data_IF_524121495418
#
_entry.id   IF_524121495418
#
_cell.length_a   1.000
_cell.length_b   1.000
_cell.length_c   1.000
_cell.angle_alpha   90.00
_cell.angle_beta   90.00
_cell.angle_gamma   90.00
#
_symmetry.space_group_name_H-M   'P 1'
#
loop_
_entity.id
_entity.type
_entity.pdbx_description
1 polymer ?
#
# COMPACT_ATOMS: atom_id res chain seq x y z
N UNK A 1 5.11 -21.27 -7.75
CA UNK A 1 5.49 -21.23 -7.14
C UNK A 1 4.90 -20.84 -5.83
N UNK A 2 5.72 -20.19 -5.58
CA UNK A 2 5.78 -19.35 -4.54
C UNK A 2 4.92 -18.56 -3.84
N UNK A 3 3.63 -18.67 -3.88
CA UNK A 3 2.59 -17.76 -3.29
C UNK A 3 3.23 -17.99 -1.76
N UNK A 4 3.88 -18.20 -0.95
CA UNK A 4 3.97 -17.97 0.70
C UNK A 4 4.75 -16.80 0.85
N UNK A 5 4.99 -15.95 -0.08
CA UNK A 5 6.00 -14.78 0.38
C UNK A 5 4.90 -13.42 0.45
N UNK A 6 3.62 -13.94 -0.11
CA UNK A 6 2.94 -13.49 0.11
C UNK A 6 1.55 -13.47 0.91
N UNK A 7 1.77 -14.49 1.43
CA UNK A 7 0.73 -14.89 2.53
C UNK A 7 0.70 -14.07 3.65
N UNK A 8 -0.34 -14.06 4.72
CA UNK A 8 -0.33 -13.48 5.61
C UNK A 8 0.18 -14.18 6.62
N UNK A 9 0.93 -13.69 7.56
CA UNK A 9 1.15 -14.43 9.16
C UNK A 9 0.10 -15.17 10.08
N UNK A 10 -1.34 -14.45 9.63
CA UNK A 10 -2.04 -15.15 10.64
C UNK A 10 -2.91 -15.86 9.51
N UNK A 11 -4.15 -16.64 10.42
CA UNK A 11 -5.49 -16.80 9.89
C UNK A 11 -6.26 -16.66 9.71
N UNK A 12 -6.98 -17.30 8.50
CA UNK A 12 -8.31 -16.28 8.15
C UNK A 12 -8.08 -15.01 7.48
N UNK A 13 -9.45 -14.43 7.29
CA UNK A 13 -9.36 -13.07 6.88
C UNK A 13 -8.06 -12.14 7.04
N UNK A 14 -7.29 -11.58 6.63
CA UNK A 14 -6.54 -10.48 7.22
C UNK A 14 -6.66 -8.79 6.43
N UNK A 15 -6.52 -7.85 7.14
CA UNK A 15 -6.85 -6.86 6.09
C UNK A 15 -5.20 -6.45 5.59
N UNK A 16 -4.99 -5.56 4.54
CA UNK A 16 -3.71 -5.09 3.78
C UNK A 16 -3.63 -3.71 3.50
N UNK A 17 -3.03 -2.86 3.91
CA UNK A 17 -2.63 -1.93 3.36
C UNK A 17 -1.88 -1.66 2.34
N UNK A 18 -2.43 -1.06 0.95
CA UNK A 18 -1.79 -1.01 -0.35
C UNK A 18 -0.52 0.09 -0.47
N UNK A 19 0.39 0.40 -0.21
CA UNK A 19 1.58 1.20 -0.57
C UNK A 19 1.76 1.60 -1.86
N UNK A 20 2.25 3.05 -2.22
CA UNK A 20 2.10 3.26 -3.19
C UNK A 20 3.38 2.22 -4.58
N UNK A 21 4.13 1.69 -3.49
CA UNK A 21 5.40 1.07 -4.87
C UNK A 21 4.57 -0.38 -4.91
N UNK A 22 3.73 -0.72 -3.95
CA UNK A 22 3.16 -2.02 -4.53
C UNK A 22 1.86 -1.73 -5.69
N UNK A 23 0.78 -0.50 -5.42
CA UNK A 23 -0.10 -0.31 -6.38
C UNK A 23 0.77 0.19 -7.95
N UNK A 24 2.26 0.72 -8.06
CA UNK A 24 2.75 1.51 -9.04
C UNK A 24 3.19 -0.01 -9.37
N UNK A 25 3.61 -1.02 -8.91
CA UNK A 25 4.20 -2.33 -9.41
C UNK A 25 2.66 -2.66 -10.09
N UNK A 26 1.71 -2.77 -9.95
CA UNK A 26 0.39 -3.39 -10.45
C UNK A 26 -0.06 -2.42 -11.36
N UNK A 27 0.41 -1.62 -11.45
CA UNK A 27 -0.18 -0.45 -12.48
C UNK A 27 0.47 -0.18 -13.56
N UNK A 28 1.46 -0.20 -14.12
CA UNK A 28 2.71 0.14 -14.37
C UNK A 28 3.19 -0.73 -15.09
N UNK A 29 3.17 -1.51 -16.28
CA UNK A 29 3.33 -2.62 -17.04
C UNK A 29 4.65 -3.32 -17.07
N UNK A 30 5.60 -2.11 -17.11
CA UNK A 30 6.80 -2.70 -17.46
C UNK A 30 7.52 -2.23 -16.10
N UNK A 31 7.27 -2.35 -14.93
CA UNK A 31 7.79 -2.52 -13.36
C UNK A 31 8.32 -4.21 -13.32
N UNK A 32 9.36 -3.83 -12.33
CA UNK A 32 9.87 -5.27 -12.79
C UNK A 32 9.13 -6.02 -11.75
N UNK A 33 8.57 -5.65 -10.71
CA UNK A 33 7.18 -6.39 -9.78
C UNK A 33 5.77 -6.66 -10.51
N UNK A 34 5.78 -6.04 -11.91
CA UNK A 34 4.54 -6.49 -12.04
C UNK A 34 3.67 -7.58 -12.61
N UNK A 35 4.22 -8.50 -13.22
CA UNK A 35 3.58 -9.57 -12.91
C UNK A 35 3.55 -10.39 -11.68
N UNK A 36 4.46 -10.30 -10.84
CA UNK A 36 4.14 -11.27 -9.50
C UNK A 36 3.03 -10.21 -9.02
N UNK A 37 3.12 -8.98 -8.82
CA UNK A 37 2.25 -7.89 -7.94
C UNK A 37 0.34 -8.65 -8.83
N UNK A 38 0.45 -8.26 -9.86
CA UNK A 38 -0.48 -8.75 -10.80
C UNK A 38 -1.30 -10.09 -10.45
N UNK A 39 -0.08 -11.02 -9.81
CA UNK A 39 -0.89 -12.37 -9.72
C UNK A 39 -1.15 -12.66 -8.51
N UNK A 40 -0.70 -11.80 -7.79
CA UNK A 40 -1.06 -11.65 -6.26
C UNK A 40 -2.20 -11.25 -6.04
N UNK A 41 -2.76 -10.07 -6.96
CA UNK A 41 -4.28 -9.28 -6.90
C UNK A 41 -5.40 -10.35 -7.50
N UNK A 42 -4.99 -11.12 -8.11
CA UNK A 42 -5.80 -12.52 -8.82
C UNK A 42 -6.34 -13.20 -8.04
N UNK A 43 -5.00 -13.54 -7.07
CA UNK A 43 -5.66 -14.57 -6.03
C UNK A 43 -6.47 -14.31 -4.50
N UNK A 44 -5.52 -12.77 -4.75
CA UNK A 44 -7.58 -11.89 -3.42
C UNK A 44 -8.70 -12.21 -4.40
N UNK A 45 -8.50 -11.41 -5.33
CA UNK A 45 -9.72 -11.64 -6.40
C UNK A 45 -10.52 -12.86 -6.08
N UNK A 46 -9.91 -14.01 -6.28
CA UNK A 46 -10.33 -15.69 -6.78
C UNK A 46 -11.02 -15.91 -4.89
N UNK A 47 -10.08 -15.32 -4.09
CA UNK A 47 -9.98 -15.77 -2.13
C UNK A 47 -9.03 -16.66 -2.53
N UNK A 48 -8.37 -16.95 -2.98
CA UNK A 48 -6.84 -18.00 -2.45
C UNK A 48 -6.25 -17.63 -1.55
N UNK A 49 -6.08 -15.77 -1.60
CA UNK A 49 -5.15 -15.35 -0.51
C UNK A 49 -6.26 -14.36 -0.20
N UNK A 50 -6.34 -15.07 1.83
CA UNK A 50 -7.55 -14.11 2.41
C UNK A 50 -7.35 -13.08 2.68
N UNK A 51 -6.65 -12.08 1.47
CA UNK A 51 -6.42 -10.68 2.25
C UNK A 51 -7.91 -9.53 2.37
N UNK A 52 -8.29 -9.13 3.11
CA UNK A 52 -9.56 -8.03 3.03
C UNK A 52 -10.17 -7.83 4.59
N UNK A 53 -10.30 -6.59 4.82
CA UNK A 53 -10.27 -5.50 3.31
C UNK A 53 -9.36 -5.03 2.64
N UNK A 54 -8.93 -4.60 1.59
CA UNK A 54 -8.04 -4.21 1.25
C UNK A 54 -8.06 -2.21 1.64
N UNK A 55 -6.95 -1.37 2.03
CA UNK A 55 -7.27 -0.21 2.05
C UNK A 55 -5.86 0.60 1.23
N UNK A 56 -6.26 2.06 0.87
CA UNK A 56 -4.85 2.66 1.01
C UNK A 56 -5.77 4.22 1.56
N UNK A 57 -5.15 5.01 1.41
CA UNK A 57 -5.12 6.45 1.71
C UNK A 57 -4.49 7.43 0.32
N UNK A 58 -5.57 8.82 0.62
CA UNK A 58 -5.23 9.82 -0.44
C UNK A 58 -3.70 10.21 -0.25
N UNK A 59 -2.60 9.89 0.37
CA UNK A 59 -1.61 10.31 0.72
C UNK A 59 -0.87 9.61 -0.93
N UNK A 60 -1.43 8.29 -0.46
CA UNK A 60 -0.74 7.18 -1.70
C UNK A 60 -1.43 7.47 -3.09
N UNK A 61 -2.16 7.79 -3.15
CA UNK A 61 -3.00 7.98 -4.31
C UNK A 61 -2.01 9.70 -5.19
N UNK A 62 -1.90 9.94 -4.21
CA UNK A 62 -1.35 11.29 -4.71
C UNK A 62 0.09 11.10 -5.37
N UNK A 63 0.65 10.26 -4.39
CA UNK A 63 2.14 10.14 -4.72
C UNK A 63 2.49 8.69 -5.79
N UNK A 64 0.98 8.32 -6.15
CA UNK A 64 0.86 6.88 -7.45
C UNK A 64 0.76 7.66 -8.65
N UNK A 65 -0.36 8.72 -8.60
CA UNK A 65 -0.67 9.27 -9.58
C UNK A 65 0.47 10.43 -9.93
N UNK A 66 1.14 11.07 -9.57
CA UNK A 66 2.40 11.94 -10.01
C UNK A 66 3.24 10.77 -10.15
N UNK A 67 3.68 9.58 -9.75
CA UNK A 67 4.84 8.81 -10.10
C UNK A 67 4.78 7.94 -11.75
N UNK A 68 2.99 7.49 -11.67
CA UNK A 68 2.95 6.98 -12.39
C UNK A 68 2.64 8.14 -14.22
N UNK A 69 2.78 9.27 -13.66
CA UNK A 69 2.51 10.17 -15.13
C UNK A 69 4.11 10.73 -15.01
N UNK A 70 5.42 10.78 -14.62
CA UNK A 70 6.43 10.68 -14.90
C UNK A 70 7.15 9.16 -15.20
N UNK A 71 6.89 8.23 -14.91
CA UNK A 71 7.90 6.93 -14.96
C UNK A 71 6.84 5.79 -16.01
N UNK A 72 5.32 5.95 -16.16
CA UNK A 72 4.47 5.43 -17.21
C UNK A 72 3.50 6.61 -18.44
N UNK A 73 2.48 6.58 -18.46
CA UNK A 73 1.65 7.67 -19.14
C UNK A 73 0.89 8.47 -18.25
N UNK A 74 0.36 9.65 -18.67
CA UNK A 74 -0.81 10.61 -18.17
C UNK A 74 -2.11 9.34 -18.03
N UNK A 75 -2.03 8.34 -19.45
CA UNK A 75 -3.51 7.77 -19.53
C UNK A 75 -3.19 6.49 -18.14
N UNK A 76 -2.62 5.57 -18.12
CA UNK A 76 -2.12 4.50 -17.03
C UNK A 76 -2.64 5.44 -15.52
N UNK A 77 -1.97 6.62 -15.64
CA UNK A 77 -1.76 7.20 -14.07
C UNK A 77 -3.58 7.59 -14.11
N UNK A 78 -4.44 8.16 -14.75
CA UNK A 78 -6.05 8.40 -14.91
C UNK A 78 -6.77 6.98 -14.75
N UNK A 79 -6.20 5.89 -15.42
CA UNK A 79 -6.79 4.76 -15.21
C UNK A 79 -6.57 4.39 -13.52
N UNK A 80 -5.67 4.43 -12.94
CA UNK A 80 -5.01 4.37 -11.30
C UNK A 80 -6.32 4.80 -10.71
N UNK A 81 -6.42 6.06 -11.17
CA UNK A 81 -6.70 6.96 -9.74
C UNK A 81 -8.84 6.49 -10.09
N UNK A 82 -8.76 6.09 -11.51
CA UNK A 82 -9.89 6.00 -11.42
C UNK A 82 -10.67 4.89 -10.78
N UNK A 83 -9.60 3.68 -11.12
CA UNK A 83 -9.88 2.58 -10.89
C UNK A 83 -9.70 2.34 -9.31
N UNK A 84 -8.84 3.22 -8.56
CA UNK A 84 -9.59 2.73 -6.87
C UNK A 84 -10.14 3.46 -6.13
N UNK A 85 -10.50 5.28 -7.16
CA UNK A 85 -11.68 5.59 -6.33
C UNK A 85 -12.88 4.69 -6.34
N UNK A 86 -12.99 4.42 -7.50
CA UNK A 86 -14.40 3.86 -8.04
C UNK A 86 -14.71 1.80 -7.42
N UNK A 87 -13.47 1.44 -7.34
CA UNK A 87 -13.09 0.26 -6.59
C UNK A 87 -14.13 -0.19 -5.18
N UNK A 88 -15.13 -1.18 -5.51
CA UNK A 88 -15.58 -1.54 -4.09
C UNK A 88 -14.65 -2.30 -3.39
N UNK A 89 -13.52 -2.94 -3.80
CA UNK A 89 -12.68 -3.50 -2.93
C UNK A 89 -12.02 -2.88 -2.12
N UNK A 90 -11.41 -1.53 -2.32
CA UNK A 90 -10.64 -1.00 -2.05
C UNK A 90 -11.10 -0.03 -1.21
N UNK A 91 -11.04 0.12 0.52
CA UNK A 91 -11.24 1.35 0.95
C UNK A 91 -10.51 2.19 1.40
N UNK A 92 -10.88 3.62 0.41
CA UNK A 92 -9.90 4.81 0.23
C UNK A 92 -9.74 5.49 1.73
N UNK A 93 -9.09 5.91 2.34
CA UNK A 93 -9.37 6.43 3.66
C UNK A 93 -8.59 7.89 3.13
N UNK A 94 -9.36 9.07 3.78
CA UNK A 94 -9.41 10.10 3.01
C UNK A 94 -8.64 10.72 5.19
N UNK A 95 -7.58 11.31 5.26
CA UNK A 95 -6.74 11.31 6.25
C UNK A 95 -6.90 12.60 7.05
N UNK A 96 -7.15 12.36 7.96
CA UNK A 96 -7.22 13.93 9.00
C UNK A 96 -6.61 14.26 9.83
N UNK A 97 -6.80 15.78 10.41
CA UNK A 97 -5.50 16.76 11.15
C UNK A 97 -5.18 15.93 12.56
N UNK A 98 -5.80 14.90 13.01
CA UNK A 98 -5.61 14.14 14.00
C UNK A 98 -4.52 13.06 13.53
N UNK A 99 -4.43 12.34 12.20
CA UNK A 99 -3.42 11.87 12.04
C UNK A 99 -2.43 12.46 11.56
N UNK A 100 -2.69 13.82 10.85
CA UNK A 100 -1.65 14.21 9.96
C UNK A 100 -0.67 14.99 11.01
N UNK A 101 -1.16 15.14 12.61
CA UNK A 101 -0.67 15.56 13.66
C UNK A 101 0.46 14.45 14.48
N UNK A 102 0.34 13.49 14.31
CA UNK A 102 0.53 12.24 14.84
C UNK A 102 1.92 11.65 13.97
N UNK A 103 2.08 12.21 12.30
CA UNK A 103 3.04 12.11 11.67
C UNK A 103 4.22 12.96 12.37
N UNK A 104 3.79 14.22 12.86
CA UNK A 104 4.84 15.08 13.16
C UNK A 104 5.53 14.56 14.52
N UNK A 105 4.99 14.19 15.14
CA UNK A 105 5.22 13.07 16.67
C UNK A 105 6.07 11.92 15.67
N UNK A 106 5.44 11.40 15.01
CA UNK A 106 6.85 10.00 14.40
C UNK A 106 7.66 10.69 13.34
N UNK A 107 8.01 11.79 12.91
CA UNK A 107 8.76 12.54 12.34
C UNK A 107 9.94 12.66 13.29
N UNK A 108 9.44 13.45 14.53
CA UNK A 108 10.66 13.43 15.30
C UNK A 108 11.29 12.34 16.39
N UNK A 109 10.87 11.18 16.37
CA UNK A 109 10.71 10.12 16.83
C UNK A 109 11.69 9.25 15.99
N UNK A 110 11.49 9.05 14.88
CA UNK A 110 12.51 8.94 13.70
C UNK A 110 13.38 9.34 12.71
N UNK A 111 14.02 10.66 13.41
CA UNK A 111 14.27 11.99 12.60
C UNK A 111 15.29 11.63 12.03
N UNK A 112 16.47 10.37 12.70
CA UNK A 112 17.42 10.05 12.27
C UNK A 112 17.52 8.37 10.79
N UNK A 113 15.85 8.28 10.86
CA UNK A 113 15.80 7.05 9.90
C UNK A 113 15.62 7.51 8.59
N UNK A 114 14.95 9.10 8.30
CA UNK A 114 14.56 9.33 6.76
C UNK A 114 13.44 8.38 5.95
N UNK A 115 12.43 8.52 7.07
CA UNK A 115 11.25 7.68 6.05
C UNK A 115 10.40 9.11 5.90
N UNK A 116 9.91 8.81 4.90
CA UNK A 116 8.72 9.28 4.34
C UNK A 116 7.48 10.00 4.92
N UNK A 117 7.18 11.08 4.62
CA UNK A 117 5.92 11.71 5.37
C UNK A 117 4.92 10.83 5.33
N UNK A 118 4.65 10.02 3.63
CA UNK A 118 3.83 9.29 3.26
C UNK A 118 3.73 7.91 3.92
N UNK A 119 4.83 7.65 3.93
CA UNK A 119 5.30 6.35 5.01
C UNK A 119 4.91 6.01 6.42
N UNK A 120 5.19 6.90 7.18
CA UNK A 120 4.84 7.50 8.28
C UNK A 120 2.98 7.79 8.63
N UNK A 121 2.47 8.85 7.65
CA UNK A 121 1.21 8.57 7.34
C UNK A 121 0.41 6.96 7.05
N UNK A 122 0.84 6.49 6.45
CA UNK A 122 0.09 4.81 6.55
C UNK A 122 0.44 4.36 7.64
N UNK A 123 1.72 3.93 8.45
CA UNK A 123 2.11 3.64 9.43
C UNK A 123 0.88 4.14 10.73
N UNK A 124 0.51 5.34 10.72
CA UNK A 124 -0.33 6.00 11.60
C UNK A 124 -1.52 5.28 11.48
N UNK A 125 -1.68 5.36 10.11
CA UNK A 125 -3.35 4.59 9.59
C UNK A 125 -3.46 3.56 9.83
N UNK A 126 -2.56 2.74 9.69
CA UNK A 126 -2.87 0.92 9.67
C UNK A 126 -2.77 1.04 11.07
N UNK A 127 -2.47 1.77 12.19
CA UNK A 127 -2.04 1.54 13.45
C UNK A 127 -3.47 1.45 14.02
N UNK A 128 -4.46 2.55 13.79
CA UNK A 128 -6.17 2.91 14.08
C UNK A 128 -6.98 2.05 13.62
N UNK A 129 -6.38 1.34 12.52
CA UNK A 129 -7.44 0.54 11.93
C UNK A 129 -6.72 -1.11 12.11
N UNK A 130 -5.82 -1.33 12.99
CA UNK A 130 -5.60 -2.73 13.23
C UNK A 130 -5.29 -3.29 12.29
N UNK A 131 -4.34 -2.80 11.64
CA UNK A 131 -3.85 -3.12 10.38
C UNK A 131 -2.50 -3.35 10.02
N UNK A 132 -1.81 -4.96 10.46
CA UNK A 132 -0.50 -5.12 10.18
C UNK A 132 0.56 -5.53 9.12
N UNK A 133 -0.14 -5.92 7.95
CA UNK A 133 0.15 -6.25 6.77
C UNK A 133 0.42 -4.97 5.95
N UNK A 134 1.14 -4.86 5.01
CA UNK A 134 1.41 -3.92 4.19
C UNK A 134 2.05 -4.58 2.55
N UNK A 135 1.19 -4.20 1.53
CA UNK A 135 2.00 -4.64 0.35
C UNK A 135 2.65 -3.80 -0.02
N UNK A 136 4.37 -3.39 0.09
CA UNK A 136 5.07 -2.73 -0.28
C UNK A 136 6.27 -3.39 -0.73
N UNK A 137 7.09 -2.66 -2.41
CA UNK A 137 8.48 -3.35 -2.45
C UNK A 137 9.41 -2.15 -2.12
N UNK A 138 8.92 -1.11 -1.49
CA UNK A 138 10.10 -0.38 -0.80
C UNK A 138 9.49 0.50 0.44
N UNK A 139 10.35 1.25 1.25
CA UNK A 139 9.80 1.95 2.21
C UNK A 139 10.69 1.30 3.33
N UNK A 140 9.97 2.20 4.89
CA UNK A 140 10.45 1.22 5.84
C UNK A 140 9.90 0.91 6.86
N UNK A 141 8.76 0.23 6.45
CA UNK A 141 7.55 -0.14 7.45
C UNK A 141 7.93 -1.33 8.18
N UNK A 142 8.81 -2.04 7.98
CA UNK A 142 9.95 -3.41 9.11
C UNK A 142 10.21 -2.13 10.08
N UNK A 143 11.09 -1.09 10.04
CA UNK A 143 11.49 -0.43 11.04
C UNK A 143 10.93 -0.09 11.80
N UNK A 144 8.68 0.67 11.25
CA UNK A 144 8.05 0.49 11.73
C UNK A 144 7.15 -0.11 12.78
N UNK A 145 7.72 -1.56 12.82
CA UNK A 145 6.86 -2.64 13.19
C UNK A 145 5.67 -2.98 12.38
N UNK A 146 5.94 -3.18 10.66
CA UNK A 146 4.80 -3.46 10.43
C UNK A 146 5.20 -5.08 9.91
N UNK A 147 4.46 -6.13 9.26
CA UNK A 147 4.62 -6.69 8.40
C UNK A 147 4.04 -6.47 6.94
N UNK A 148 5.26 -6.52 6.48
CA UNK A 148 5.80 -6.30 4.58
C UNK A 148 5.79 -7.65 3.69
N UNK A 149 5.23 -7.48 3.19
CA UNK A 149 4.31 -8.62 1.87
C UNK A 149 4.78 -7.70 0.30
N UNK A 150 5.42 -8.52 -0.33
CA UNK A 150 6.19 -9.85 -0.37
C UNK A 150 7.05 -9.95 0.40
N UNK A 151 7.52 -10.96 1.21
CA UNK A 151 8.56 -11.04 2.25
C UNK A 151 9.77 -11.86 1.38
#
# INVERSE_FOLDING_TARGET
>A
MTTTRFEPLQDGPTPLFLDTSGLFAYFHPRADEHEETKAFFDRIVTGSTPYRPLYTNTYVVDELVTLLQSKATPSIAWEAFERIVESGAIELVYENESRFDAVGDALERYDDHGISFTDHMIAVTMRELNVDHVLAYDGDFETLGLTVVPR
#
